data_IF_042849507704
#
_entry.id   IF_042849507704
#
_cell.length_a   1.000
_cell.length_b   1.000
_cell.length_c   1.000
_cell.angle_alpha   90.00
_cell.angle_beta   90.00
_cell.angle_gamma   90.00
#
_symmetry.space_group_name_H-M   'P 1'
#
loop_
_entity.id
_entity.type
_entity.pdbx_description
1 polymer ?
#
# COMPACT_ATOMS: atom_id res chain seq x y z
N UNK A 1 -9.49 -13.97 10.58
CA UNK A 1 -10.10 -13.01 9.63
C UNK A 1 -8.86 -11.45 10.15
N UNK A 2 -8.03 -11.29 9.22
CA UNK A 2 -7.61 -9.53 9.59
C UNK A 2 -7.94 -9.10 8.28
N UNK A 3 -8.08 -7.67 8.84
CA UNK A 3 -8.20 -6.35 7.82
C UNK A 3 -6.68 -5.96 7.39
N UNK A 4 -6.66 -6.05 5.92
CA UNK A 4 -5.53 -5.73 5.36
C UNK A 4 -4.96 -4.44 4.62
N UNK A 5 -4.13 -3.63 4.68
CA UNK A 5 -4.34 -2.77 3.29
C UNK A 5 -2.74 -2.49 3.17
N UNK A 6 -2.42 -3.44 2.26
CA UNK A 6 -1.35 -3.48 1.48
C UNK A 6 -1.02 -2.54 0.14
N UNK A 7 0.25 -2.25 0.47
CA UNK A 7 0.75 -0.49 -0.46
C UNK A 7 2.11 -0.77 -1.62
N UNK A 8 1.67 -1.11 -2.45
CA UNK A 8 2.33 -1.48 -3.70
C UNK A 8 3.70 -0.92 -3.85
N UNK A 9 4.97 -1.67 -4.13
CA UNK A 9 6.03 -1.25 -4.28
C UNK A 9 6.42 0.07 -5.64
N UNK A 10 7.54 0.94 -5.93
CA UNK A 10 7.57 1.87 -6.81
C UNK A 10 7.18 1.36 -8.15
N UNK A 11 6.93 0.00 -8.92
CA UNK A 11 6.64 -0.14 -10.17
C UNK A 11 4.88 -0.01 -10.01
N UNK A 12 4.43 0.74 -9.58
CA UNK A 12 2.96 0.30 -9.06
C UNK A 12 2.57 -0.36 -8.93
N UNK A 13 0.60 -0.70 -8.75
CA UNK A 13 -0.04 -2.07 -8.24
C UNK A 13 0.04 -3.00 -9.44
N UNK A 14 1.11 -4.04 -9.22
CA UNK A 14 1.32 -4.89 -10.69
C UNK A 14 0.83 -5.85 -10.61
N UNK A 15 0.72 -6.70 -11.33
CA UNK A 15 -0.46 -8.32 -10.89
C UNK A 15 0.82 -9.19 -10.06
N UNK A 16 2.23 -8.79 -9.70
CA UNK A 16 2.84 -9.67 -8.68
C UNK A 16 2.10 -8.90 -7.05
N UNK A 17 1.98 -7.55 -6.86
CA UNK A 17 1.18 -7.37 -5.89
C UNK A 17 0.20 -7.42 -5.88
N UNK A 18 -0.81 -7.50 -6.84
CA UNK A 18 -2.44 -8.24 -6.19
C UNK A 18 -2.23 -9.46 -6.52
N UNK A 19 -1.63 -10.63 -7.43
CA UNK A 19 -1.39 -11.73 -6.95
C UNK A 19 -1.09 -12.34 -5.29
N UNK A 20 0.02 -11.32 -4.17
CA UNK A 20 0.07 -11.85 -3.51
C UNK A 20 -1.19 -11.38 -2.42
N UNK A 21 -1.42 -10.08 -3.12
CA UNK A 21 -3.06 -9.87 -2.05
C UNK A 21 -4.36 -10.84 -2.35
N UNK A 22 -4.44 -11.47 -3.57
CA UNK A 22 -4.85 -12.67 -3.38
C UNK A 22 -4.63 -13.91 -2.62
N UNK A 23 -3.55 -13.96 -2.62
CA UNK A 23 -3.07 -15.09 -1.71
C UNK A 23 -3.38 -14.75 -0.40
N UNK A 24 -3.42 -13.45 0.27
CA UNK A 24 -3.82 -13.10 1.33
C UNK A 24 -5.61 -13.38 1.73
N UNK A 25 -6.05 -12.78 0.71
CA UNK A 25 -7.64 -12.75 0.32
C UNK A 25 -8.31 -14.20 0.86
N UNK A 26 -7.49 -15.38 -0.51
CA UNK A 26 -7.73 -16.50 -0.60
C UNK A 26 -7.42 -17.14 0.87
N UNK A 27 -6.81 -16.99 1.68
CA UNK A 27 -6.74 -17.43 3.23
C UNK A 27 -7.41 -16.77 4.25
N UNK A 28 -8.43 -15.97 3.57
CA UNK A 28 -9.73 -15.81 4.10
C UNK A 28 -9.05 -14.02 5.25
N UNK A 29 -8.83 -13.27 4.84
CA UNK A 29 -8.27 -12.36 4.85
C UNK A 29 -8.99 -10.79 3.91
N UNK A 30 -9.92 -9.81 4.55
CA UNK A 30 -9.73 -8.98 3.57
C UNK A 30 -8.69 -8.09 3.39
N UNK A 31 -8.12 -7.80 2.21
CA UNK A 31 -7.08 -6.94 1.68
C UNK A 31 -7.39 -5.80 0.73
N UNK A 32 -7.29 -4.66 1.11
CA UNK A 32 -7.09 -3.50 0.60
C UNK A 32 -6.10 -3.21 -0.05
N UNK A 33 -6.07 -2.87 -1.41
CA UNK A 33 -4.50 -2.61 -2.41
C UNK A 33 -4.75 -1.04 -2.88
N UNK A 34 -4.67 0.02 -2.56
CA UNK A 34 -4.67 1.41 -2.73
C UNK A 34 -3.68 1.86 -3.52
N UNK A 35 -3.93 2.16 -4.69
CA UNK A 35 -2.94 2.15 -6.13
C UNK A 35 -2.92 4.04 -5.94
N UNK A 36 -1.26 3.83 -5.22
CA UNK A 36 -0.97 5.24 -4.98
C UNK A 36 -0.59 6.16 -6.75
N UNK A 37 -0.81 5.23 -7.98
CA UNK A 37 -0.11 5.79 -8.70
C UNK A 37 -0.89 6.12 -10.38
N UNK A 38 -2.28 5.47 -9.87
CA UNK A 38 -3.48 5.81 -9.96
C UNK A 38 -3.51 5.03 -11.48
N UNK A 39 -3.67 3.79 -11.84
CA UNK A 39 -3.32 3.04 -12.49
C UNK A 39 -1.75 2.93 -13.38
N UNK A 40 -0.81 3.82 -13.24
CA UNK A 40 0.54 3.77 -13.93
C UNK A 40 1.53 2.79 -12.89
N UNK A 41 2.02 1.67 -14.00
CA UNK A 41 2.70 0.88 -13.99
C UNK A 41 3.93 0.98 -14.28
N UNK A 42 5.32 0.40 -14.33
CA UNK A 42 6.62 0.90 -14.85
C UNK A 42 6.94 -0.68 -14.59
N UNK A 43 7.79 -1.19 -16.39
CA UNK A 43 8.79 -1.98 -16.27
C UNK A 43 9.51 -1.95 -15.73
N UNK A 44 10.53 -0.61 -15.31
CA UNK A 44 11.51 -0.73 -14.31
C UNK A 44 11.51 -0.21 -13.18
N UNK A 45 12.38 -0.33 -12.21
CA UNK A 45 12.35 0.73 -10.86
C UNK A 45 12.90 2.13 -11.46
N UNK A 46 13.32 2.14 -12.01
CA UNK A 46 14.51 3.16 -12.44
C UNK A 46 13.22 4.44 -12.95
N UNK A 47 11.92 3.92 -13.64
CA UNK A 47 11.16 4.74 -13.90
C UNK A 47 10.31 4.39 -13.19
N UNK A 48 9.37 3.48 -12.48
CA UNK A 48 8.57 3.82 -11.37
C UNK A 48 9.14 4.92 -10.41
N UNK A 49 10.69 5.24 -9.64
CA UNK A 49 10.94 6.25 -8.95
C UNK A 49 11.14 7.49 -9.68
N UNK A 50 11.36 7.63 -10.79
CA UNK A 50 11.05 8.83 -11.85
C UNK A 50 9.33 9.70 -11.63
N UNK A 51 9.15 8.27 -12.33
CA UNK A 51 7.32 8.84 -12.16
C UNK A 51 6.91 9.01 -10.54
N UNK A 52 7.57 8.41 -9.57
CA UNK A 52 7.29 8.72 -7.69
C UNK A 52 7.95 9.98 -8.01
N UNK A 53 9.10 10.45 -8.00
CA UNK A 53 9.55 11.46 -7.67
C UNK A 53 8.99 13.26 -8.47
N UNK A 54 8.27 12.64 -9.68
CA UNK A 54 7.30 13.50 -10.38
C UNK A 54 6.56 14.34 -9.82
N UNK A 55 5.59 13.01 -8.66
CA UNK A 55 4.75 13.13 -8.18
C UNK A 55 5.06 14.47 -6.71
N UNK A 56 4.26 15.11 -6.39
CA UNK A 56 4.57 15.94 -4.81
C UNK A 56 4.21 15.02 -4.32
N UNK A 57 5.31 15.14 -2.91
CA UNK A 57 4.87 14.31 -1.57
C UNK A 57 3.88 13.88 -1.36
N UNK A 58 2.87 15.48 -1.07
CA UNK A 58 1.52 16.01 -0.11
C UNK A 58 0.77 15.30 -1.15
N UNK A 59 1.01 15.17 -2.57
CA UNK A 59 -0.26 14.36 -3.17
C UNK A 59 0.00 12.89 -2.98
N UNK A 60 0.90 11.91 -2.94
CA UNK A 60 0.62 10.64 -2.49
C UNK A 60 0.09 10.67 -0.84
N UNK A 61 0.98 11.34 -0.17
CA UNK A 61 0.33 11.17 1.35
C UNK A 61 -1.01 11.43 1.44
N UNK A 62 -1.40 12.41 0.69
CA UNK A 62 -3.72 12.32 0.25
C UNK A 62 -3.85 11.15 -0.10
N UNK A 63 -3.67 11.07 -1.14
CA UNK A 63 -3.96 9.63 -1.47
C UNK A 63 -3.97 8.33 -0.49
N UNK A 64 -2.71 8.56 0.32
CA UNK A 64 -2.73 7.40 0.97
C UNK A 64 -4.01 7.45 2.37
N UNK A 65 -3.51 8.37 2.57
CA UNK A 65 -4.63 8.78 3.80
C UNK A 65 -6.23 8.74 3.38
N UNK A 66 -6.46 9.03 2.43
CA UNK A 66 -8.17 8.83 2.03
C UNK A 66 -8.47 7.29 1.32
N UNK A 67 -7.03 6.39 0.88
CA UNK A 67 -7.84 4.84 1.15
C UNK A 67 -7.35 4.29 2.38
N UNK A 68 -7.35 4.92 3.37
CA UNK A 68 -7.46 4.31 4.97
C UNK A 68 -8.40 4.98 5.70
N UNK A 69 -8.74 6.01 4.97
CA UNK A 69 -9.81 6.95 5.25
C UNK A 69 -10.93 6.17 6.49
N UNK A 70 -11.90 5.48 5.55
CA UNK A 70 -12.96 4.37 5.71
C UNK A 70 -12.82 3.30 6.56
N UNK A 71 -11.25 2.49 6.41
CA UNK A 71 -11.65 1.52 6.98
C UNK A 71 -11.38 1.67 8.76
N UNK A 72 -11.02 0.42 9.09
CA UNK A 72 -11.88 0.32 10.25
C UNK A 72 -10.35 0.50 11.57
N UNK A 73 -9.72 0.86 12.71
CA UNK A 73 -8.69 1.02 13.16
C UNK A 73 -7.96 -0.53 13.48
N UNK A 74 -8.16 -1.20 13.45
CA UNK A 74 -7.86 -2.68 13.77
C UNK A 74 -6.99 -3.27 12.78
N UNK A 75 -6.64 -2.80 11.69
CA UNK A 75 -5.66 -2.63 10.72
C UNK A 75 -4.20 -3.28 10.81
N UNK A 76 -4.09 -4.52 9.73
CA UNK A 76 -2.74 -5.08 9.40
C UNK A 76 -2.06 -3.90 8.18
N UNK A 77 -1.00 -3.34 8.76
CA UNK A 77 -0.61 -2.77 7.58
C UNK A 77 0.92 -3.52 6.97
N UNK A 78 0.39 -3.68 5.56
CA UNK A 78 1.64 -4.46 4.88
C UNK A 78 1.92 -3.39 3.74
N UNK A 79 3.41 -3.77 3.08
CA UNK A 79 4.09 -3.33 2.17
C UNK A 79 5.03 -3.43 2.01
N UNK A 80 5.46 -3.42 0.54
CA UNK A 80 6.48 -4.20 -0.39
C UNK A 80 7.61 -3.35 -0.70
N UNK A 81 9.16 -2.86 -0.61
CA UNK A 81 9.64 -1.87 -0.73
C UNK A 81 9.36 -0.72 -0.28
N UNK A 82 9.04 0.19 -1.10
CA UNK A 82 8.56 1.59 -1.05
C UNK A 82 7.58 1.80 -0.32
N UNK A 83 6.24 0.79 -0.59
CA UNK A 83 5.45 0.49 0.09
C UNK A 83 5.34 0.47 1.50
N UNK A 84 6.61 -0.47 1.86
CA UNK A 84 6.49 -0.76 3.12
C UNK A 84 7.36 0.36 4.13
N UNK A 85 7.47 1.53 3.43
CA UNK A 85 7.77 2.90 4.20
C UNK A 85 6.32 3.53 4.20
N UNK A 86 5.14 3.45 3.75
CA UNK A 86 4.02 3.43 3.86
C UNK A 86 3.29 2.87 4.99
N UNK A 87 3.39 1.37 4.61
CA UNK A 87 2.69 0.50 5.96
C UNK A 87 3.19 1.12 7.11
N UNK A 88 4.67 1.02 7.62
CA UNK A 88 5.57 1.87 8.46
C UNK A 88 4.79 3.07 9.49
N UNK A 89 4.70 3.70 8.36
CA UNK A 89 3.72 5.12 8.83
C UNK A 89 2.46 4.98 9.47
N UNK A 90 2.10 3.93 8.66
CA UNK A 90 0.43 4.46 9.43
C UNK A 90 0.21 3.41 10.21
N UNK A 91 1.24 2.47 10.67
CA UNK A 91 1.20 1.56 11.83
C UNK A 91 1.93 2.13 12.79
N UNK A 92 2.62 3.39 12.46
CA UNK A 92 2.76 4.12 13.79
C UNK A 92 1.96 5.17 14.24
N UNK A 93 1.40 5.78 13.47
CA UNK A 93 0.49 7.01 13.61
C UNK A 93 -1.09 6.71 13.29
N UNK A 94 -1.69 5.81 13.49
CA UNK A 94 -2.92 5.46 12.94
C UNK A 94 -3.04 4.38 14.32
N UNK A 95 -4.06 5.03 15.52
CA UNK A 95 -4.58 3.86 16.50
C UNK A 95 -5.00 2.69 16.30
N UNK A 96 -4.33 1.72 17.32
CA UNK A 96 -4.92 0.34 16.97
C UNK A 96 -4.27 -0.33 15.95
N UNK A 97 -3.54 -0.06 14.94
CA UNK A 97 -3.12 -1.19 14.20
C UNK A 97 -2.42 -2.19 14.49
N UNK A 98 -2.75 -3.55 14.34
CA UNK A 98 -2.68 -4.87 14.62
C UNK A 98 -1.51 -5.20 14.73
N UNK A 99 -0.45 -4.73 13.64
CA UNK A 99 0.73 -5.25 12.98
C UNK A 99 1.31 -4.60 11.94
N UNK A 100 2.45 -4.98 11.49
CA UNK A 100 3.06 -4.45 10.39
C UNK A 100 3.75 -5.30 9.27
N UNK A 101 3.65 -5.49 8.62
CA UNK A 101 4.40 -6.43 7.18
C UNK A 101 5.36 -5.51 6.43
N UNK A 102 6.95 -5.86 6.40
CA UNK A 102 7.58 -5.05 5.88
C UNK A 102 8.66 -5.83 4.60
#
# INVERSE_FOLDING_TARGET
MAEVVFFHHVQGLTDGVLGFAEQLRSAGHTVHTPDLFKGHQFLTIDDGFAHMQSIRKEVISERAVRAVADLPNDIVYAGTSWGAARAQQFAQTRPLARGVLL
#
